data_IF_751882022147
#
_entry.id   IF_751882022147
#
_cell.length_a   1.000
_cell.length_b   1.000
_cell.length_c   1.000
_cell.angle_alpha   90.00
_cell.angle_beta   90.00
_cell.angle_gamma   90.00
#
_symmetry.space_group_name_H-M   'P 1'
#
loop_
_entity.id
_entity.type
_entity.pdbx_description
1 polymer ?
#
# COMPACT_ATOMS: atom_id res chain seq x y z
N UNK A 1 -21.86 11.46 -24.20
CA UNK A 1 -22.34 12.32 -22.90
C UNK A 1 -21.90 11.72 -21.10
N UNK A 2 -21.28 10.16 -21.20
CA UNK A 2 -21.07 10.36 -20.16
C UNK A 2 -19.60 10.76 -20.04
N UNK A 3 -18.72 11.26 -20.78
CA UNK A 3 -17.16 11.29 -20.32
C UNK A 3 -17.36 12.93 -19.67
N UNK A 4 -18.39 14.04 -19.97
CA UNK A 4 -18.16 15.35 -19.08
C UNK A 4 -18.50 15.12 -17.71
N UNK A 5 -19.37 14.05 -17.29
CA UNK A 5 -19.58 13.94 -16.10
C UNK A 5 -18.12 12.99 -14.84
N UNK A 6 -17.32 11.98 -15.75
CA UNK A 6 -16.28 11.96 -14.61
C UNK A 6 -15.49 12.55 -15.03
N UNK A 7 -14.91 13.85 -15.71
CA UNK A 7 -14.06 15.00 -15.01
C UNK A 7 -14.04 15.15 -13.90
N UNK A 8 -15.55 15.24 -13.29
CA UNK A 8 -15.78 16.19 -11.92
C UNK A 8 -15.66 14.61 -10.67
N UNK A 9 -15.24 13.68 -11.28
CA UNK A 9 -15.30 12.54 -10.09
C UNK A 9 -14.13 12.11 -9.70
N UNK A 10 -14.13 12.51 -8.36
CA UNK A 10 -11.97 12.19 -8.03
C UNK A 10 -12.06 10.49 -8.13
N UNK A 11 -11.25 9.91 -8.51
CA UNK A 11 -10.87 8.38 -8.41
C UNK A 11 -10.24 8.12 -7.46
N UNK A 12 -10.57 7.08 -6.42
CA UNK A 12 -10.02 6.93 -4.77
C UNK A 12 -9.66 5.43 -5.04
N UNK A 13 -8.44 4.87 -4.64
CA UNK A 13 -8.11 4.22 -5.06
C UNK A 13 -8.05 3.26 -3.45
N UNK A 14 -9.14 2.82 -3.11
CA UNK A 14 -9.51 2.23 -1.51
C UNK A 14 -8.79 1.01 -1.30
N UNK A 15 -8.02 0.28 -2.00
CA UNK A 15 -7.37 -0.91 -1.20
C UNK A 15 -6.50 -0.88 -2.74
N UNK A 16 -4.82 -1.40 -1.89
CA UNK A 16 -4.18 -1.78 -3.39
C UNK A 16 -2.65 -2.83 -2.33
N UNK A 17 -1.49 -3.02 -2.47
CA UNK A 17 -0.52 -3.87 -2.29
C UNK A 17 -0.47 -5.30 -2.30
N UNK A 18 0.70 -5.85 -1.91
CA UNK A 18 1.25 -7.51 -2.04
C UNK A 18 0.21 -8.28 -0.89
N UNK A 19 -0.27 -8.54 -1.80
CA UNK A 19 -1.07 -10.38 -0.92
C UNK A 19 -0.54 -11.58 -1.69
N UNK A 20 -0.06 -12.38 -0.58
CA UNK A 20 0.96 -13.41 -1.11
C UNK A 20 -0.03 -14.72 -0.29
N UNK A 21 -0.46 -15.88 -1.52
CA UNK A 21 -1.26 -17.07 -0.97
C UNK A 21 -1.11 -17.41 0.00
N UNK A 22 0.40 -17.95 0.99
CA UNK A 22 0.41 -18.43 1.98
C UNK A 22 -0.28 -18.02 3.26
N UNK A 23 -0.60 -16.19 3.46
CA UNK A 23 -1.32 -15.43 4.50
C UNK A 23 -2.71 -15.40 4.65
N UNK A 24 -3.36 -16.34 4.14
CA UNK A 24 -4.78 -16.70 3.97
C UNK A 24 -5.28 -17.97 4.62
N UNK A 25 -3.55 -18.42 5.40
CA UNK A 25 -3.93 -19.85 5.98
C UNK A 25 -3.09 -19.54 7.22
N UNK A 26 -2.90 -18.25 7.56
CA UNK A 26 -2.49 -18.08 8.85
C UNK A 26 -2.63 -17.80 9.93
N UNK A 27 -2.59 -18.56 10.98
CA UNK A 27 -3.09 -18.42 12.01
C UNK A 27 -3.92 -16.78 12.48
N UNK A 28 -2.40 -15.91 12.31
CA UNK A 28 -2.97 -14.53 12.51
C UNK A 28 -3.16 -13.97 10.94
N UNK A 29 -4.50 -13.63 11.02
CA UNK A 29 -5.23 -13.68 9.35
C UNK A 29 -4.64 -12.72 8.91
N UNK A 30 -4.01 -13.33 7.13
CA UNK A 30 -3.55 -12.20 6.39
C UNK A 30 -2.25 -11.55 6.67
N UNK A 31 -1.23 -12.13 8.04
CA UNK A 31 -0.34 -11.85 8.12
C UNK A 31 0.45 -12.21 6.84
N UNK A 32 1.70 -11.45 7.14
CA UNK A 32 3.05 -12.06 6.05
C UNK A 32 4.03 -10.75 5.85
N UNK A 33 5.12 -11.55 6.04
CA UNK A 33 6.63 -10.98 6.03
C UNK A 33 6.51 -10.17 4.72
N UNK A 34 7.40 -8.46 5.43
CA UNK A 34 7.63 -7.76 4.54
C UNK A 34 9.27 -7.79 4.00
N UNK A 35 9.41 -7.49 2.50
CA UNK A 35 10.30 -7.96 1.43
C UNK A 35 11.07 -6.94 0.95
N UNK A 36 12.24 -6.57 0.29
CA UNK A 36 12.46 -5.81 -0.42
C UNK A 36 11.46 -5.56 -2.14
N UNK A 37 10.95 -6.91 -2.07
CA UNK A 37 10.16 -6.92 -3.50
C UNK A 37 8.69 -5.96 -3.06
N UNK A 38 8.72 -6.45 -1.61
CA UNK A 38 7.22 -5.28 -1.12
C UNK A 38 7.41 -3.58 -1.43
N UNK A 39 8.99 -3.37 -1.04
CA UNK A 39 9.12 -2.12 -1.17
C UNK A 39 9.55 -1.29 -2.41
N UNK A 40 9.75 -2.38 -3.18
CA UNK A 40 9.82 -1.95 -5.24
C UNK A 40 8.42 -1.79 -5.51
N UNK A 41 7.77 -2.60 -5.36
CA UNK A 41 5.95 -2.73 -5.87
C UNK A 41 5.49 -1.65 -5.38
N UNK A 42 5.70 -1.18 -4.10
CA UNK A 42 5.19 -0.11 -3.36
C UNK A 42 5.67 1.73 -4.11
N UNK A 43 6.92 1.45 -4.47
CA UNK A 43 7.99 2.19 -5.08
C UNK A 43 6.94 2.35 -6.51
N UNK A 44 6.67 1.87 -7.05
CA UNK A 44 6.43 1.41 -8.67
C UNK A 44 4.51 2.10 -8.38
N UNK A 45 4.15 1.54 -7.49
CA UNK A 45 2.76 2.04 -7.62
C UNK A 45 2.75 3.87 -7.07
N UNK A 46 3.36 4.44 -6.16
CA UNK A 46 3.79 5.41 -5.91
C UNK A 46 4.03 6.17 -7.38
N UNK A 47 4.70 5.95 -7.52
CA UNK A 47 5.44 6.40 -9.21
C UNK A 47 4.19 6.40 -10.03
N UNK A 48 3.07 5.50 -10.16
CA UNK A 48 2.37 5.41 -11.22
C UNK A 48 1.32 6.14 -10.50
N UNK A 49 1.00 6.54 -9.14
CA UNK A 49 -0.34 7.48 -8.79
C UNK A 49 0.11 8.75 -9.06
N UNK A 50 0.97 8.81 -8.85
CA UNK A 50 2.24 10.37 -8.83
C UNK A 50 1.68 10.76 -10.32
N UNK A 51 1.77 10.23 -11.42
CA UNK A 51 1.55 9.91 -12.49
C UNK A 51 0.48 9.97 -13.05
N UNK A 52 -0.34 9.71 -12.45
CA UNK A 52 -1.99 9.65 -12.71
C UNK A 52 -2.48 11.26 -11.83
N UNK A 53 -1.81 11.83 -11.19
CA UNK A 53 -2.72 12.64 -9.65
C UNK A 53 -3.63 13.46 -10.45
N UNK A 54 -3.70 13.64 -11.67
CA UNK A 54 -4.76 14.23 -12.29
C UNK A 54 -5.87 14.10 -12.31
N UNK A 55 -6.36 12.38 -12.31
CA UNK A 55 -7.17 11.62 -11.45
C UNK A 55 -7.73 10.74 -10.45
N UNK A 56 -6.25 10.22 -9.76
CA UNK A 56 -6.47 9.80 -8.57
C UNK A 56 -6.19 10.66 -7.53
N UNK A 57 -6.98 10.90 -6.37
CA UNK A 57 -7.08 12.22 -5.51
C UNK A 57 -6.53 11.15 -4.05
N UNK A 58 -6.69 10.06 -3.83
CA UNK A 58 -6.66 9.25 -2.60
C UNK A 58 -6.05 7.83 -2.99
N UNK A 59 -5.21 7.70 -2.81
CA UNK A 59 -4.75 5.75 -2.31
C UNK A 59 -4.79 5.36 -1.11
N UNK A 60 -5.24 4.21 -0.29
CA UNK A 60 -4.96 3.34 0.58
C UNK A 60 -4.84 1.91 0.44
N UNK A 61 -3.17 1.95 1.05
CA UNK A 61 -2.41 0.18 1.04
C UNK A 61 -2.85 -0.14 1.92
N UNK A 62 -3.67 -1.39 1.68
CA UNK A 62 -3.98 -2.50 2.59
C UNK A 62 -2.53 -3.64 2.70
N UNK A 63 -2.61 -3.65 4.23
CA UNK A 63 -2.88 -2.21 5.41
C UNK A 63 -1.86 -2.26 6.24
N UNK A 64 -1.81 -1.35 7.58
CA UNK A 64 -1.04 -0.60 8.22
C UNK A 64 -0.12 -1.51 8.64
N UNK A 65 -0.54 -2.43 10.16
CA UNK A 65 -0.39 -3.23 11.20
C UNK A 65 -0.53 -4.19 10.84
N UNK A 66 0.83 -5.05 10.62
CA UNK A 66 0.84 -6.83 10.56
C UNK A 66 -0.04 -7.46 9.50
N UNK A 67 -0.80 -6.96 8.88
CA UNK A 67 -2.08 -7.83 7.38
C UNK A 67 -1.03 -6.91 6.34
N UNK A 68 -1.23 -7.96 5.75
CA UNK A 68 -1.14 -7.59 3.85
C UNK A 68 0.35 -6.87 3.68
N UNK A 69 0.61 -5.96 3.29
CA UNK A 69 1.37 -5.27 2.75
C UNK A 69 1.91 -4.11 3.42
N UNK A 70 1.89 -4.50 4.95
CA UNK A 70 2.36 -3.70 6.22
C UNK A 70 3.18 -2.41 6.48
N UNK A 71 3.08 -1.74 6.82
CA UNK A 71 4.09 -0.40 7.56
C UNK A 71 4.90 -1.49 8.38
N UNK A 72 4.18 -1.89 9.56
CA UNK A 72 4.51 -2.32 10.97
C UNK A 72 4.33 -3.33 11.37
N UNK A 73 5.67 -4.27 11.96
CA UNK A 73 4.79 -5.82 11.98
C UNK A 73 5.42 -5.43 13.66
N UNK A 74 4.25 -6.27 14.07
CA UNK A 74 4.25 -6.11 16.07
C UNK A 74 4.20 -7.40 16.41
N UNK A 75 4.94 -7.68 17.56
CA UNK A 75 4.76 -8.77 18.35
C UNK A 75 4.89 -8.57 19.87
N UNK A 76 3.49 -8.01 20.75
CA UNK A 76 3.73 -7.88 22.14
C UNK A 76 4.01 -6.54 21.83
N UNK A 77 5.28 -6.22 22.68
CA UNK A 77 5.98 -5.07 23.45
C UNK A 77 6.81 -4.68 21.90
N UNK A 78 7.51 -5.58 21.28
CA UNK A 78 8.39 -5.57 20.16
C UNK A 78 7.50 -4.99 18.97
N UNK A 79 8.36 -4.50 18.13
CA UNK A 79 8.16 -4.12 16.59
C UNK A 79 9.16 -3.65 15.75
N UNK A 80 8.81 -3.96 14.45
CA UNK A 80 9.85 -3.79 13.10
C UNK A 80 9.33 -3.06 12.40
N UNK A 81 9.78 -2.39 11.57
CA UNK A 81 9.21 -0.93 10.59
C UNK A 81 9.87 -2.14 9.31
N UNK A 82 8.78 -2.35 8.38
CA UNK A 82 9.04 -3.00 7.30
C UNK A 82 9.93 -2.17 5.93
N UNK A 83 10.39 -2.82 5.14
CA UNK A 83 11.23 -2.32 3.88
C UNK A 83 9.94 -1.11 2.96
N UNK A 84 8.52 -1.15 3.40
CA UNK A 84 7.68 -0.47 2.55
C UNK A 84 7.49 0.81 3.65
N UNK A 85 7.51 1.04 5.05
CA UNK A 85 7.69 2.65 5.43
C UNK A 85 8.95 2.77 5.09
N UNK A 86 9.96 2.62 5.19
CA UNK A 86 11.19 3.08 4.50
C UNK A 86 10.92 3.94 2.53
N UNK A 87 10.54 3.28 2.26
CA UNK A 87 9.29 3.70 0.73
C UNK A 87 8.79 5.47 1.48
N UNK A 88 7.58 4.88 1.87
CA UNK A 88 6.57 5.95 2.05
C UNK A 88 7.25 7.43 2.96
N UNK A 89 8.05 6.93 3.88
CA UNK A 89 8.87 8.19 4.99
C UNK A 89 10.04 8.74 3.41
N UNK A 90 10.30 8.07 2.56
CA UNK A 90 11.02 8.44 1.75
C UNK A 90 10.65 9.77 0.77
N UNK A 91 9.37 8.94 0.00
CA UNK A 91 8.28 9.80 -1.03
C UNK A 91 8.02 10.84 0.15
N UNK A 92 7.25 11.17 1.26
CA UNK A 92 6.91 12.42 1.73
C UNK A 92 7.94 13.54 2.01
N UNK A 93 9.13 12.82 1.86
CA UNK A 93 9.83 14.13 2.10
C UNK A 93 10.45 14.82 0.86
N UNK A 94 10.17 14.18 -0.42
CA UNK A 94 10.69 14.78 -1.68
C UNK A 94 9.61 15.81 -2.37
#
# INVERSE_FOLDING_TARGET
EFDQKLEKIDLILGEWGNWYGKAFFEEKALYQQNTMRDAITTAIILDILHSNADKVKMASMAQTINVLNALILTDGKEFVLTPVYDILQNVQSA
#
